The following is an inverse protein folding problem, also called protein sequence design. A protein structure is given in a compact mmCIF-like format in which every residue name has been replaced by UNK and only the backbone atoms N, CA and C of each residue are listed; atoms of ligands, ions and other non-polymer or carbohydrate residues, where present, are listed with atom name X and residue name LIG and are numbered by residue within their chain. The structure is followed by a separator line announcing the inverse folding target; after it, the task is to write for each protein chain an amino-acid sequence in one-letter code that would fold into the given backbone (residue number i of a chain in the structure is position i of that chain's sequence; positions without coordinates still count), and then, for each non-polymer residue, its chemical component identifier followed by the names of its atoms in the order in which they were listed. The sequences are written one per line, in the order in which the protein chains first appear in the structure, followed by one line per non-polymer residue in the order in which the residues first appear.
data_IF_520699247750
#
_entry.id   IF_520699247750
#
_cell.length_a   1.000
_cell.length_b   1.000
_cell.length_c   1.000
_cell.angle_alpha   90.00
_cell.angle_beta   90.00
_cell.angle_gamma   90.00
#
_symmetry.space_group_name_H-M   'P 1'
#
loop_
_entity.id
_entity.type
_entity.pdbx_description
1 polymer ?
#
# COMPACT_ATOMS: atom_id res chain seq x y z
N UNK A 1 9.78 16.44 -43.75
CA UNK A 1 8.42 16.93 -42.52
C UNK A 1 8.19 15.96 -41.61
N UNK A 2 8.42 15.75 -40.79
CA UNK A 2 8.41 14.72 -39.70
C UNK A 2 6.61 14.72 -39.20
N UNK A 3 6.28 13.38 -38.62
CA UNK A 3 4.97 13.26 -38.76
C UNK A 3 4.79 13.69 -37.04
N UNK A 4 4.11 13.75 -36.09
CA UNK A 4 4.36 13.43 -35.02
C UNK A 4 4.26 12.14 -34.59
N UNK A 5 4.68 12.58 -32.98
CA UNK A 5 4.84 11.40 -32.13
C UNK A 5 3.54 10.94 -32.15
N UNK A 6 3.18 9.46 -31.93
CA UNK A 6 1.90 9.05 -31.55
C UNK A 6 2.08 8.30 -29.82
N UNK A 7 1.13 8.29 -29.37
CA UNK A 7 0.77 8.43 -27.80
C UNK A 7 1.12 6.75 -27.40
N UNK A 8 0.80 6.12 -26.79
CA UNK A 8 0.98 4.64 -26.18
C UNK A 8 -0.32 3.80 -26.72
N UNK A 9 -1.63 4.64 -26.39
CA UNK A 9 -2.81 4.44 -26.86
C UNK A 9 -3.39 4.61 -28.03
N UNK A 10 -2.49 5.28 -28.98
CA UNK A 10 -3.18 5.67 -30.58
C UNK A 10 -2.33 4.23 -31.58
N UNK A 11 -2.39 3.81 -30.90
CA UNK A 11 -1.32 2.49 -31.77
C UNK A 11 -2.47 0.86 -31.35
N UNK A 12 -3.30 1.27 -30.59
CA UNK A 12 -4.07 -0.30 -30.50
C UNK A 12 -5.39 -0.47 -31.13
N UNK A 13 -6.03 -2.12 -31.80
CA UNK A 13 -6.56 -1.40 -33.01
C UNK A 13 -6.55 -2.18 -33.90
N UNK A 14 -7.82 -2.67 -34.53
CA UNK A 14 -7.53 -3.50 -35.89
C UNK A 14 -7.44 -2.77 -37.34
N UNK A 15 -6.01 -3.54 -37.63
CA UNK A 15 -5.66 -3.03 -39.15
C UNK A 15 -5.97 -4.17 -40.30
N UNK A 16 -6.97 -3.53 -41.41
CA UNK A 16 -7.52 -4.15 -42.31
C UNK A 16 -6.55 -4.11 -43.59
N UNK A 17 -6.94 -4.71 -44.68
CA UNK A 17 -5.54 -4.60 -45.97
C UNK A 17 -7.05 -5.25 -47.09
N UNK A 18 -7.69 -5.20 -47.82
CA UNK A 18 -8.29 -5.45 -48.94
C UNK A 18 -7.09 -6.58 -49.84
N UNK A 19 -7.26 -7.69 -49.96
CA UNK A 19 -6.85 -8.47 -51.13
C UNK A 19 -7.57 -9.27 -52.34
N UNK A 20 -6.85 -9.87 -52.86
CA UNK A 20 -7.57 -10.09 -54.32
C UNK A 20 -8.49 -11.27 -54.12
N UNK A 21 -8.44 -12.12 -53.04
CA UNK A 21 -9.20 -13.22 -52.91
C UNK A 21 -9.95 -12.90 -51.54
N UNK A 22 -9.82 -12.08 -50.91
CA UNK A 22 -10.43 -11.51 -49.42
C UNK A 22 -9.94 -10.18 -48.59
N UNK A 23 -10.33 -10.38 -47.41
CA UNK A 23 -9.40 -9.09 -46.70
C UNK A 23 -8.43 -9.76 -45.05
N UNK A 24 -7.00 -9.45 -45.48
CA UNK A 24 -6.19 -9.58 -44.11
C UNK A 24 -6.30 -8.61 -42.73
N UNK A 25 -5.87 -8.89 -41.86
CA UNK A 25 -6.21 -8.09 -40.95
C UNK A 25 -5.53 -8.38 -39.92
N UNK A 26 -4.61 -7.55 -38.62
CA UNK A 26 -4.01 -7.51 -37.83
C UNK A 26 -4.61 -6.71 -36.55
N UNK A 27 -4.58 -7.42 -35.70
CA UNK A 27 -5.06 -6.82 -34.05
C UNK A 27 -4.10 -6.69 -33.21
N UNK A 28 -4.16 -5.34 -32.64
CA UNK A 28 -2.93 -5.12 -31.50
C UNK A 28 -3.43 -4.65 -30.45
N UNK A 29 -3.23 -5.54 -29.27
CA UNK A 29 -3.19 -5.47 -27.82
C UNK A 29 -2.32 -5.44 -26.89
N UNK A 30 -2.60 -5.15 -25.58
CA UNK A 30 -1.63 -4.93 -24.71
C UNK A 30 -1.66 -6.41 -24.37
N UNK A 31 -0.35 -6.87 -24.17
CA UNK A 31 0.12 -8.30 -23.69
C UNK A 31 0.23 -7.62 -22.13
N UNK A 32 0.01 -9.62 -21.61
CA UNK A 32 -0.03 -9.80 -20.36
C UNK A 32 1.20 -9.14 -19.02
N UNK A 33 2.19 -8.11 -19.92
CA UNK A 33 3.36 -8.15 -19.40
C UNK A 33 3.59 -6.49 -19.65
N UNK A 34 3.88 -5.39 -18.37
CA UNK A 34 3.58 -4.10 -18.81
C UNK A 34 4.42 -3.85 -20.34
N UNK A 35 4.49 -3.10 -20.99
CA UNK A 35 5.36 -2.85 -22.15
C UNK A 35 5.23 -3.55 -23.14
N UNK A 36 4.90 -4.80 -23.30
CA UNK A 36 4.94 -5.60 -24.60
C UNK A 36 3.24 -5.08 -25.18
N UNK A 37 2.97 -5.72 -26.55
CA UNK A 37 1.91 -5.81 -27.54
C UNK A 37 1.70 -7.15 -27.94
N UNK A 38 0.42 -8.12 -28.18
CA UNK A 38 0.11 -9.03 -28.51
C UNK A 38 -0.41 -8.06 -30.07
N UNK A 39 -0.02 -9.18 -31.09
CA UNK A 39 -0.20 -9.21 -32.23
C UNK A 39 -0.75 -10.19 -33.12
N UNK A 40 -1.90 -10.58 -33.52
CA UNK A 40 -3.14 -11.41 -33.80
C UNK A 40 -2.96 -11.05 -35.34
N UNK A 41 -2.84 -12.07 -36.46
CA UNK A 41 -3.35 -12.17 -37.23
C UNK A 41 -4.12 -13.27 -38.03
N UNK A 42 -4.98 -12.59 -39.27
CA UNK A 42 -5.77 -13.42 -39.49
C UNK A 42 -6.25 -13.22 -40.88
N UNK A 43 -7.11 -14.01 -42.15
CA UNK A 43 -7.23 -13.98 -43.36
C UNK A 43 -8.84 -14.50 -43.02
N UNK A 44 -9.87 -13.38 -43.97
CA UNK A 44 -11.12 -13.75 -43.70
C UNK A 44 -11.26 -14.25 -45.07
N UNK A 45 -11.80 -15.82 -44.84
CA UNK A 45 -12.29 -16.75 -46.34
C UNK A 45 -13.72 -16.33 -46.17
N UNK A 46 -15.05 -15.50 -46.35
CA UNK A 46 -15.89 -15.21 -45.92
C UNK A 46 -16.83 -14.07 -44.81
N UNK A 47 -17.87 -14.22 -44.64
CA UNK A 47 -18.75 -13.26 -44.09
C UNK A 47 -18.52 -13.81 -41.99
N UNK A 48 -17.23 -13.79 -42.11
CA UNK A 48 -16.86 -14.26 -40.66
C UNK A 48 -15.55 -13.85 -40.18
N UNK A 49 -15.33 -13.64 -38.87
CA UNK A 49 -13.77 -13.46 -38.76
C UNK A 49 -13.28 -14.95 -38.69
N UNK A 50 -11.92 -14.94 -39.51
CA UNK A 50 -11.54 -15.75 -39.30
C UNK A 50 -10.44 -16.34 -38.82
N UNK A 51 -9.80 -17.49 -38.71
CA UNK A 51 -9.02 -18.32 -37.86
C UNK A 51 -7.52 -16.84 -37.51
N UNK A 52 -7.49 -17.27 -36.50
CA UNK A 52 -6.07 -16.51 -36.01
C UNK A 52 -5.00 -17.52 -36.43
N UNK A 53 -3.55 -16.87 -37.43
CA UNK A 53 -3.11 -17.82 -38.29
C UNK A 53 -1.70 -17.23 -37.50
N UNK A 54 -1.46 -15.77 -36.78
CA UNK A 54 -0.31 -15.92 -36.27
C UNK A 54 -0.54 -15.05 -34.75
N UNK A 55 0.28 -15.86 -33.91
CA UNK A 55 -0.04 -14.83 -32.69
C UNK A 55 1.09 -14.46 -31.89
N UNK A 56 1.80 -13.23 -32.24
CA UNK A 56 2.81 -12.89 -31.56
C UNK A 56 3.02 -11.58 -30.54
N UNK A 57 4.12 -11.84 -29.81
CA UNK A 57 4.54 -10.28 -28.63
C UNK A 57 5.32 -9.83 -28.83
N UNK A 58 5.55 -8.56 -28.92
CA UNK A 58 6.13 -7.81 -29.02
C UNK A 58 6.31 -6.54 -28.49
N UNK A 59 7.76 -5.98 -28.29
CA UNK A 59 8.09 -4.79 -27.29
C UNK A 59 7.50 -3.63 -28.11
N UNK A 60 7.56 -2.26 -27.49
CA UNK A 60 7.20 -1.30 -27.95
C UNK A 60 7.86 -0.74 -29.25
N UNK A 61 9.07 -0.97 -29.21
CA UNK A 61 10.28 -0.62 -30.94
C UNK A 61 9.59 -1.44 -31.98
N UNK A 62 9.70 -2.85 -31.46
CA UNK A 62 9.01 -3.76 -32.47
C UNK A 62 7.86 -3.45 -33.33
N UNK A 63 6.89 -2.73 -32.25
CA UNK A 63 5.40 -2.46 -32.84
C UNK A 63 5.39 -1.60 -33.92
N UNK A 64 6.23 -0.39 -33.31
CA UNK A 64 7.05 0.85 -34.33
C UNK A 64 7.34 0.58 -35.15
N UNK A 65 7.99 -0.15 -35.59
CA UNK A 65 8.47 -0.81 -36.76
C UNK A 65 7.38 -1.50 -37.46
N UNK A 66 6.68 -2.51 -36.69
CA UNK A 66 5.30 -3.09 -37.67
C UNK A 66 4.74 -2.21 -38.25
N UNK A 67 4.18 -1.26 -37.64
CA UNK A 67 2.94 0.10 -37.96
C UNK A 67 3.56 0.55 -39.11
N UNK A 68 4.42 0.76 -38.86
CA UNK A 68 5.43 1.58 -40.40
C UNK A 68 5.52 0.82 -41.39
N UNK A 69 5.69 -0.42 -41.64
CA UNK A 69 5.38 -0.96 -42.43
C UNK A 69 4.37 -1.30 -43.36
N UNK A 70 2.99 -1.90 -41.78
CA UNK A 70 1.79 -1.70 -42.67
C UNK A 70 1.39 -0.46 -43.39
N UNK A 71 1.28 0.79 -42.81
CA UNK A 71 1.05 1.48 -43.37
C UNK A 71 1.35 1.83 -44.70
N UNK A 72 2.57 1.56 -44.79
CA UNK A 72 3.39 1.58 -46.32
C UNK A 72 2.70 0.49 -47.61
N UNK A 73 2.54 -0.61 -46.74
CA UNK A 73 1.62 -1.81 -47.58
C UNK A 73 0.29 -1.47 -47.62
N UNK A 74 -0.26 -0.44 -46.99
CA UNK A 74 -1.76 -0.06 -47.37
C UNK A 74 -3.18 -0.75 -46.32
N UNK A 75 -2.40 -0.71 -45.12
CA UNK A 75 -3.18 -1.36 -44.43
C UNK A 75 -3.98 0.41 -43.42
N UNK A 76 -5.50 -0.30 -43.27
CA UNK A 76 -5.90 1.32 -42.77
C UNK A 76 -6.58 0.44 -41.27
N UNK A 77 -6.34 1.97 -40.16
CA UNK A 77 -7.15 1.52 -39.40
C UNK A 77 -8.56 1.35 -38.98
N UNK A 78 -9.42 0.18 -39.15
CA UNK A 78 -10.74 0.40 -38.35
C UNK A 78 -10.77 0.66 -37.37
N UNK A 79 -10.77 2.10 -37.59
CA UNK A 79 -11.24 2.69 -36.02
C UNK A 79 -12.06 2.32 -36.17
N UNK A 80 -12.66 1.64 -34.77
CA UNK A 80 -14.26 1.33 -34.59
C UNK A 80 -15.21 2.09 -34.98
N UNK A 81 -16.19 1.56 -35.69
CA UNK A 81 -17.36 1.98 -36.33
C UNK A 81 -18.62 2.56 -35.63
N UNK A 82 -18.45 3.72 -36.20
CA UNK A 82 -19.55 4.85 -35.75
C UNK A 82 -20.91 4.50 -35.22
N UNK A 83 -20.94 3.42 -34.75
CA UNK A 83 -22.13 2.52 -33.88
C UNK A 83 -21.90 2.69 -32.67
N UNK A 84 -20.67 2.93 -31.96
CA UNK A 84 -19.96 2.73 -30.75
C UNK A 84 -19.58 4.48 -30.35
N UNK A 85 -20.01 5.45 -30.83
CA UNK A 85 -19.54 6.67 -30.34
C UNK A 85 -20.62 7.40 -28.99
N UNK A 86 -21.15 6.77 -28.38
CA UNK A 86 -21.46 6.95 -27.00
C UNK A 86 -20.84 6.48 -26.35
N UNK A 87 -20.35 5.35 -26.61
CA UNK A 87 -19.12 4.86 -25.25
C UNK A 87 -17.94 5.44 -25.55
N UNK A 88 -17.34 5.85 -27.02
CA UNK A 88 -16.33 6.74 -26.89
C UNK A 88 -15.95 8.02 -26.11
N UNK A 89 -16.94 8.69 -26.28
CA UNK A 89 -17.54 9.76 -26.26
C UNK A 89 -18.09 9.60 -24.46
N UNK A 90 -18.34 8.48 -24.10
CA UNK A 90 -18.39 9.14 -22.31
C UNK A 90 -16.98 8.24 -21.17
N UNK A 91 -16.86 7.65 -21.97
CA UNK A 91 -14.91 7.34 -21.78
C UNK A 91 -13.91 8.22 -21.56
N UNK A 92 -13.91 9.40 -22.68
CA UNK A 92 -13.61 10.50 -22.90
C UNK A 92 -13.82 11.09 -21.97
N UNK A 93 -15.39 11.77 -21.61
CA UNK A 93 -15.96 12.62 -20.47
C UNK A 93 -15.76 11.98 -19.11
N UNK A 94 -15.38 10.75 -18.89
CA UNK A 94 -15.16 10.18 -17.49
C UNK A 94 -14.41 11.16 -16.84
N UNK A 95 -13.36 11.20 -17.22
CA UNK A 95 -12.59 11.85 -16.19
C UNK A 95 -12.50 13.37 -16.01
N UNK A 96 -12.91 14.14 -16.93
CA UNK A 96 -13.51 15.70 -16.53
C UNK A 96 -15.29 15.45 -15.70
N UNK A 97 -15.64 14.53 -16.50
CA UNK A 97 -16.72 14.62 -15.15
C UNK A 97 -16.78 13.83 -14.02
N UNK A 98 -15.71 13.17 -13.75
CA UNK A 98 -15.58 13.01 -12.15
C UNK A 98 -14.96 13.79 -11.16
N UNK A 99 -13.92 14.41 -11.72
CA UNK A 99 -13.75 16.06 -11.24
C UNK A 99 -14.80 16.74 -11.09
N UNK A 100 -15.69 16.81 -12.29
CA UNK A 100 -16.36 17.87 -11.50
C UNK A 100 -17.57 17.11 -10.31
N UNK A 101 -18.23 16.34 -10.42
CA UNK A 101 -18.38 15.64 -9.28
C UNK A 101 -17.94 15.62 -8.16
N UNK A 102 -16.66 15.76 -8.27
CA UNK A 102 -15.84 15.47 -6.81
C UNK A 102 -15.41 16.57 -6.28
N UNK A 103 -15.41 17.33 -7.35
CA UNK A 103 -15.49 19.23 -6.61
C UNK A 103 -16.40 19.94 -6.29
N UNK A 104 -17.78 19.30 -6.75
CA UNK A 104 -19.46 19.28 -5.91
C UNK A 104 -19.38 18.27 -4.30
N UNK A 105 -18.99 17.11 -4.07
CA UNK A 105 -18.70 16.49 -3.22
C UNK A 105 -18.29 16.71 -2.43
N UNK A 106 -16.66 17.63 -2.32
CA UNK A 106 -15.87 17.99 -1.98
C UNK A 106 -16.66 19.50 -1.08
N UNK A 107 -17.06 20.58 -1.90
CA UNK A 107 -17.73 21.65 -1.58
C UNK A 107 -18.43 21.11 -0.50
N UNK A 108 -19.52 20.22 -0.50
CA UNK A 108 -20.57 20.04 0.09
C UNK A 108 -20.47 19.48 1.53
N UNK A 109 -19.43 18.37 1.02
CA UNK A 109 -18.55 17.94 2.76
C UNK A 109 -18.20 19.27 3.66
N UNK A 110 -17.73 19.68 2.97
CA UNK A 110 -17.14 20.96 4.10
C UNK A 110 -17.82 22.09 3.99
N UNK A 111 -19.60 22.43 3.10
CA UNK A 111 -20.40 22.76 3.95
C UNK A 111 -21.17 22.02 5.16
N UNK A 112 -21.40 20.55 5.08
CA UNK A 112 -21.82 20.06 6.19
C UNK A 112 -20.75 19.69 7.54
N UNK A 113 -19.47 20.09 7.07
CA UNK A 113 -18.36 19.83 8.45
C UNK A 113 -18.76 21.20 9.39
N UNK A 114 -18.68 22.30 8.35
CA UNK A 114 -18.86 23.83 9.04
C UNK A 114 -20.21 24.14 9.99
N UNK A 115 -21.68 22.92 9.82
CA UNK A 115 -22.54 22.65 10.50
C UNK A 115 -22.16 21.81 12.05
N UNK A 116 -21.55 21.12 11.90
CA UNK A 116 -20.92 20.14 12.56
C UNK A 116 -19.92 20.55 13.69
N UNK A 117 -19.40 21.56 13.62
CA UNK A 117 -18.00 21.22 14.40
C UNK A 117 -18.25 22.28 15.49
N UNK A 118 -18.44 22.00 16.55
CA UNK A 118 -18.29 22.13 18.11
C UNK A 118 -17.27 21.31 18.28
N UNK A 119 -16.68 20.31 17.54
CA UNK A 119 -15.44 19.52 17.82
C UNK A 119 -14.20 20.06 17.55
N UNK A 120 -13.21 20.75 18.78
CA UNK A 120 -11.09 20.56 18.32
C UNK A 120 -11.50 19.51 17.19
N UNK A 121 -10.13 19.94 16.38
CA UNK A 121 -9.94 19.06 14.77
C UNK A 121 -8.25 19.68 15.36
N UNK A 122 -7.15 18.56 14.68
CA UNK A 122 -6.00 19.05 14.74
C UNK A 122 -5.54 18.55 13.44
N UNK A 123 -4.71 19.31 12.50
CA UNK A 123 -4.56 19.36 11.24
C UNK A 123 -3.27 18.11 10.92
N UNK A 124 -3.26 17.41 10.09
CA UNK A 124 -1.96 15.93 9.79
C UNK A 124 -2.10 15.96 8.41
N UNK A 125 -1.34 16.60 7.87
CA UNK A 125 -0.81 17.06 6.46
C UNK A 125 -1.77 17.59 5.91
N UNK A 126 -2.98 17.34 5.11
CA UNK A 126 -3.79 18.21 4.41
C UNK A 126 -5.22 17.82 5.02
N UNK A 127 -5.07 17.43 6.16
CA UNK A 127 -6.86 16.47 6.95
C UNK A 127 -6.80 17.00 8.26
N UNK A 128 -8.46 17.23 8.36
CA UNK A 128 -8.41 18.39 9.80
C UNK A 128 -8.75 16.51 10.60
N UNK A 129 -8.26 16.18 11.33
CA UNK A 129 -8.91 15.22 12.70
C UNK A 129 -9.53 15.43 13.45
N UNK A 130 -10.52 15.22 13.71
CA UNK A 130 -11.74 15.54 15.28
C UNK A 130 -10.46 14.88 16.39
N UNK A 131 -10.29 16.02 17.53
CA UNK A 131 -9.73 15.33 18.36
C UNK A 131 -10.37 14.52 19.62
N UNK A 132 -10.18 12.90 20.33
CA UNK A 132 -10.68 12.42 20.52
C UNK A 132 -10.84 13.26 22.13
N UNK A 133 -11.12 12.58 23.41
CA UNK A 133 -10.92 12.80 24.45
C UNK A 133 -9.58 11.78 25.50
N UNK A 134 -8.96 12.57 26.44
CA UNK A 134 -7.89 12.24 27.22
C UNK A 134 -7.99 10.89 27.58
N UNK A 135 -7.35 10.24 27.22
CA UNK A 135 -7.41 8.66 27.39
C UNK A 135 -6.12 8.16 27.72
N UNK A 136 -5.60 7.44 28.65
CA UNK A 136 -4.54 6.96 29.60
C UNK A 136 -4.00 5.86 28.35
N UNK A 137 -4.71 5.19 27.21
CA UNK A 137 -4.24 4.74 26.21
C UNK A 137 -3.89 4.94 25.17
N UNK A 138 -3.79 6.87 25.24
CA UNK A 138 -3.27 7.87 23.29
C UNK A 138 -1.55 7.39 23.41
N UNK A 139 -1.19 7.04 22.76
CA UNK A 139 -0.17 6.87 22.19
C UNK A 139 1.33 8.22 22.47
N UNK A 140 2.33 8.21 22.64
CA UNK A 140 3.20 9.01 22.61
C UNK A 140 3.33 9.52 21.66
N UNK A 141 3.11 11.45 21.16
CA UNK A 141 3.21 12.05 20.15
C UNK A 141 5.39 11.91 19.96
N UNK A 142 5.47 11.31 19.08
CA UNK A 142 6.79 11.61 18.17
C UNK A 142 7.28 12.32 17.47
N UNK A 143 7.84 13.89 18.31
CA UNK A 143 8.00 15.37 17.62
C UNK A 143 8.73 15.10 16.04
N UNK A 144 9.08 14.57 16.25
CA UNK A 144 10.30 13.92 14.54
C UNK A 144 9.37 13.06 13.42
N UNK A 145 8.41 12.65 13.57
CA UNK A 145 7.73 11.98 12.63
C UNK A 145 7.36 12.89 11.56
N UNK A 146 7.68 12.35 10.36
CA UNK A 146 7.24 12.94 9.38
C UNK A 146 5.84 12.24 8.51
N UNK A 147 5.05 13.12 8.55
CA UNK A 147 3.49 12.66 7.69
C UNK A 147 3.76 13.31 5.98
N UNK A 148 4.47 12.17 5.43
CA UNK A 148 4.42 12.79 3.70
C UNK A 148 2.77 12.28 3.37
N UNK A 149 2.89 13.56 2.72
CA UNK A 149 1.53 13.99 1.46
C UNK A 149 0.97 12.89 1.03
N UNK A 150 1.94 11.69 0.52
CA UNK A 150 1.39 10.19 0.26
C UNK A 150 0.45 9.41 1.35
N UNK A 151 0.45 10.25 2.63
CA UNK A 151 -0.33 9.38 3.77
C UNK A 151 -1.67 10.28 3.84
N UNK A 152 -1.88 11.28 3.46
CA UNK A 152 -3.38 12.18 3.46
C UNK A 152 -4.56 11.23 2.91
N UNK A 153 -4.41 10.66 2.19
CA UNK A 153 -5.62 9.74 1.74
C UNK A 153 -5.92 8.95 2.79
N UNK A 154 -4.66 8.07 3.21
CA UNK A 154 -5.10 7.18 4.85
C UNK A 154 -5.57 7.91 5.84
N UNK A 155 -5.17 8.74 6.11
CA UNK A 155 -5.90 9.81 7.34
C UNK A 155 -7.37 9.90 6.85
N UNK A 156 -7.62 10.55 5.76
CA UNK A 156 -9.07 10.72 5.16
C UNK A 156 -9.90 9.66 5.82
N UNK A 157 -9.20 8.65 4.89
CA UNK A 157 -10.42 7.10 5.37
C UNK A 157 -10.24 6.86 6.90
N UNK A 158 -9.30 7.42 7.38
CA UNK A 158 -9.28 7.38 9.03
C UNK A 158 -10.39 8.41 9.69
N UNK A 159 -10.83 9.21 9.27
CA UNK A 159 -11.44 10.15 9.64
C UNK A 159 -12.79 9.88 8.83
N UNK A 160 -12.90 9.05 8.07
CA UNK A 160 -14.56 8.74 7.22
C UNK A 160 -14.72 7.49 8.37
N UNK A 161 -13.93 6.97 9.55
CA UNK A 161 -14.35 5.72 10.06
C UNK A 161 -14.28 3.85 8.89
N UNK A 162 -13.47 4.28 7.39
CA UNK A 162 -12.94 3.17 7.10
C UNK A 162 -11.84 1.95 7.66
N UNK A 163 -12.58 0.84 7.01
CA UNK A 163 -11.09 -0.07 8.08
C UNK A 163 -10.17 -0.18 7.32
N UNK A 164 -8.99 0.20 7.49
CA UNK A 164 -7.98 0.56 6.96
C UNK A 164 -7.31 -0.50 6.97
N UNK A 165 -6.05 -1.30 6.01
CA UNK A 165 -5.44 -2.05 6.26
C UNK A 165 -3.91 -1.92 5.40
N UNK A 166 -2.86 -2.26 6.23
CA UNK A 166 -1.67 -1.33 5.49
C UNK A 166 -0.63 -2.52 5.52
N UNK A 167 -0.34 -2.71 4.40
CA UNK A 167 0.53 -4.14 3.75
C UNK A 167 1.49 -3.10 3.35
N UNK A 168 2.46 -3.63 4.04
CA UNK A 168 4.44 -3.79 3.90
C UNK A 168 5.13 -4.25 4.17
N UNK A 169 6.51 -3.80 4.10
CA UNK A 169 8.21 -4.03 4.61
C UNK A 169 8.03 -4.12 6.47
N UNK A 170 8.49 -5.03 6.85
CA UNK A 170 9.25 -4.68 8.23
C UNK A 170 9.69 -3.08 8.38
N UNK A 171 9.07 -2.13 9.65
CA UNK A 171 9.68 -0.93 9.50
C UNK A 171 9.83 -0.28 8.48
N UNK A 172 8.66 -0.38 7.66
CA UNK A 172 7.66 0.34 6.65
C UNK A 172 7.51 2.02 7.80
N UNK A 173 6.90 1.95 8.21
CA UNK A 173 5.99 2.55 9.54
C UNK A 173 4.59 2.41 9.41
N UNK A 174 4.09 1.31 9.18
CA UNK A 174 2.66 0.83 9.18
C UNK A 174 2.23 1.30 10.59
N UNK A 175 2.45 0.65 11.55
CA UNK A 175 1.67 1.07 12.52
C UNK A 175 2.33 2.08 13.14
N UNK A 176 3.14 2.66 13.55
CA UNK A 176 3.67 4.24 13.42
C UNK A 176 2.78 5.10 12.94
N UNK A 177 2.05 5.15 11.70
CA UNK A 177 1.30 5.89 11.13
C UNK A 177 0.10 6.23 11.52
N UNK A 178 -0.55 5.51 11.94
CA UNK A 178 -1.61 4.92 13.09
C UNK A 178 -1.64 5.63 14.23
N UNK A 179 -0.45 4.83 15.07
CA UNK A 179 -0.06 5.72 16.02
C UNK A 179 0.25 6.75 16.43
N UNK A 180 0.53 7.59 15.56
CA UNK A 180 1.24 8.88 15.63
C UNK A 180 0.19 9.78 14.93
N UNK A 181 -0.97 9.33 13.94
CA UNK A 181 -1.74 10.17 13.86
C UNK A 181 -3.00 10.16 15.42
N UNK A 182 -2.92 8.96 15.89
CA UNK A 182 -4.33 8.62 17.26
C UNK A 182 -3.13 10.13 18.18
N UNK A 183 -1.80 10.02 18.10
CA UNK A 183 -1.22 10.28 19.39
C UNK A 183 -1.66 12.06 18.99
N UNK A 184 -1.56 12.60 18.15
CA UNK A 184 -1.87 13.76 18.09
C UNK A 184 -3.03 14.37 18.03
N UNK A 185 -4.32 13.34 17.63
CA UNK A 185 -5.94 13.82 17.68
C UNK A 185 -6.18 12.99 19.16
N UNK A 186 -5.62 12.39 19.66
CA UNK A 186 -5.86 12.55 21.39
C UNK A 186 -6.76 10.91 21.34
N UNK A 187 -6.36 9.66 20.42
CA UNK A 187 -7.34 9.32 20.75
C UNK A 187 -6.69 7.88 21.37
N UNK A 188 -7.29 7.17 21.95
CA UNK A 188 -7.06 5.80 22.93
C UNK A 188 -6.51 4.65 21.69
N UNK A 189 -5.46 3.59 22.15
CA UNK A 189 -5.36 2.81 21.05
C UNK A 189 -4.90 1.57 21.85
N UNK A 190 -5.34 0.45 21.66
CA UNK A 190 -5.40 -0.87 21.82
C UNK A 190 -4.43 -1.64 20.47
N UNK A 191 -3.26 -2.39 20.73
CA UNK A 191 -2.74 -2.55 19.65
C UNK A 191 -2.47 -4.69 19.84
N UNK A 192 -3.41 -5.24 19.31
CA UNK A 192 -2.64 -6.30 19.55
C UNK A 192 -2.00 -7.39 18.49
N UNK A 193 -1.02 -7.80 18.43
CA UNK A 193 0.07 -8.60 18.12
C UNK A 193 -0.61 -10.30 17.49
N UNK A 194 -0.89 -10.44 16.33
CA UNK A 194 -1.24 -11.60 16.10
C UNK A 194 0.22 -12.76 15.56
N UNK A 195 0.77 -13.69 16.97
CA UNK A 195 1.96 -14.06 16.94
C UNK A 195 1.97 -15.86 16.81
N UNK A 196 0.80 -15.98 16.38
CA UNK A 196 -0.03 -17.03 16.02
C UNK A 196 -0.36 -18.32 17.31
N UNK A 197 0.29 -17.31 18.32
CA UNK A 197 0.03 -17.69 20.22
C UNK A 197 -1.47 -17.20 20.69
N UNK A 198 -1.96 -16.05 19.91
CA UNK A 198 -2.72 -14.70 20.05
C UNK A 198 -4.00 -16.01 20.15
N UNK A 199 -4.85 -16.11 20.95
CA UNK A 199 -6.19 -16.97 21.54
C UNK A 199 -7.15 -15.82 21.16
N UNK A 200 -8.44 -16.67 20.56
CA UNK A 200 -9.59 -16.28 20.51
C UNK A 200 -10.54 -15.64 22.28
N UNK A 201 -9.77 -16.39 22.74
CA UNK A 201 -10.33 -15.85 24.79
C UNK A 201 -9.55 -14.50 24.56
N UNK A 202 -8.26 -14.04 24.37
CA UNK A 202 -7.92 -12.83 24.42
C UNK A 202 -8.31 -11.37 23.23
N UNK A 203 -8.45 -12.36 22.16
CA UNK A 203 -8.94 -11.14 21.16
C UNK A 203 -10.69 -11.10 21.26
N UNK A 204 -11.40 -11.77 21.28
CA UNK A 204 -12.57 -11.59 21.76
C UNK A 204 -13.00 -11.79 23.05
N UNK A 205 -12.61 -12.61 24.50
CA UNK A 205 -13.02 -12.60 25.46
C UNK A 205 -13.30 -13.93 25.86
N UNK A 206 -13.01 -14.36 27.21
CA UNK A 206 -13.25 -15.46 27.93
C UNK A 206 -14.18 -15.47 29.23
N UNK A 207 -13.96 -16.68 29.92
CA UNK A 207 -14.95 -16.99 30.89
C UNK A 207 -13.98 -17.35 31.91
N UNK A 208 -14.15 -16.40 32.96
CA UNK A 208 -12.66 -16.92 34.12
C UNK A 208 -13.83 -16.80 35.73
N UNK A 209 -13.24 -17.28 37.00
CA UNK A 209 -13.69 -17.58 38.22
C UNK A 209 -12.76 -16.60 39.03
N UNK A 210 -13.72 -15.60 39.72
CA UNK A 210 -13.23 -15.04 40.63
C UNK A 210 -13.56 -14.61 41.79
N UNK A 211 -13.41 -15.43 42.59
CA UNK A 211 -14.12 -14.93 44.18
C UNK A 211 -14.95 -16.28 44.44
N UNK A 212 -14.74 -17.36 43.62
CA UNK A 212 -15.96 -18.09 43.40
C UNK A 212 -17.29 -17.95 42.43
N UNK A 213 -17.06 -17.06 41.70
CA UNK A 213 -18.26 -16.66 40.27
C UNK A 213 -17.29 -16.88 39.08
N UNK A 214 -18.38 -17.71 38.33
CA UNK A 214 -18.07 -17.43 36.81
C UNK A 214 -18.15 -16.11 36.17
N UNK A 215 -17.29 -15.13 35.82
CA UNK A 215 -17.61 -13.77 35.21
C UNK A 215 -16.74 -13.44 33.77
N UNK A 216 -17.26 -12.98 33.26
CA UNK A 216 -16.77 -12.99 31.66
C UNK A 216 -15.99 -11.62 31.72
N UNK A 217 -14.77 -11.74 31.09
CA UNK A 217 -13.99 -11.19 30.62
C UNK A 217 -13.82 -10.90 28.81
N UNK A 218 -13.79 -9.39 28.59
CA UNK A 218 -14.11 -9.12 27.77
C UNK A 218 -12.73 -9.07 27.12
N UNK A 219 -12.05 -9.48 25.81
CA UNK A 219 -11.33 -9.42 24.76
C UNK A 219 -10.65 -7.71 24.17
N UNK A 220 -9.73 -8.03 23.76
CA UNK A 220 -9.06 -6.53 22.89
C UNK A 220 -10.31 -6.04 22.20
N UNK A 221 -11.07 -6.66 21.32
CA UNK A 221 -12.34 -6.71 20.65
C UNK A 221 -13.20 -5.91 21.24
N UNK A 222 -13.97 -6.51 21.28
CA UNK A 222 -15.35 -5.84 22.21
C UNK A 222 -15.20 -5.00 23.39
N UNK A 223 -13.23 -4.78 23.84
CA UNK A 223 -13.13 -3.46 24.88
C UNK A 223 -13.36 -2.46 24.00
N UNK A 224 -12.08 -2.70 23.01
CA UNK A 224 -12.23 -1.14 21.86
C UNK A 224 -13.41 -0.69 21.36
N UNK A 225 -14.48 -1.99 20.83
CA UNK A 225 -15.68 -1.68 20.38
C UNK A 225 -16.99 -0.39 21.49
N UNK A 226 -16.61 -0.81 22.66
CA UNK A 226 -17.35 -0.11 23.77
C UNK A 226 -16.67 0.60 23.85
N UNK A 227 -15.95 0.62 24.31
CA UNK A 227 -14.93 2.36 24.68
C UNK A 227 -14.68 3.31 24.03
N UNK A 228 -15.13 3.11 22.14
CA UNK A 228 -14.35 3.47 21.35
C UNK A 228 -13.08 3.98 21.44
N UNK A 229 -12.23 2.59 21.40
CA UNK A 229 -10.71 3.29 21.31
C UNK A 229 -10.38 2.47 19.86
N UNK A 230 -9.45 2.87 19.39
CA UNK A 230 -8.66 2.54 18.14
C UNK A 230 -7.89 1.20 18.15
N UNK A 231 -8.55 0.17 17.78
CA UNK A 231 -8.05 -1.03 17.90
C UNK A 231 -6.77 -1.50 16.26
N UNK A 232 -5.48 -1.73 16.94
CA UNK A 232 -4.53 -1.98 15.51
C UNK A 232 -4.38 -3.40 15.84
N UNK A 233 -4.86 -4.76 14.92
CA UNK A 233 -4.69 -5.61 14.53
C UNK A 233 -3.22 -5.75 13.63
N UNK A 234 -2.01 -6.15 14.36
CA UNK A 234 -1.01 -6.17 13.96
C UNK A 234 -0.23 -7.41 13.44
N UNK A 235 0.21 -7.57 12.60
CA UNK A 235 0.92 -8.40 12.15
C UNK A 235 -0.56 -9.62 11.76
N UNK A 236 -1.46 -9.17 11.10
CA UNK A 236 -2.83 -10.14 10.86
C UNK A 236 -3.05 -11.08 10.08
N UNK A 237 -1.66 -11.30 9.41
CA UNK A 237 -1.65 -12.53 8.18
C UNK A 237 -1.13 -13.34 9.13
N UNK A 238 -1.00 -13.70 10.46
CA UNK A 238 -0.59 -14.50 11.37
C UNK A 238 -1.81 -14.78 12.33
N UNK A 239 -2.60 -14.10 12.27
CA UNK A 239 -3.98 -14.65 13.29
C UNK A 239 -4.53 -15.64 12.57
N UNK A 240 -4.82 -16.71 13.85
CA UNK A 240 -5.78 -17.91 13.51
C UNK A 240 -6.98 -17.60 13.24
N UNK A 241 -7.01 -18.70 12.51
CA UNK A 241 -8.73 -18.26 11.41
C UNK A 241 -9.77 -17.81 12.05
N UNK A 242 -9.86 -18.41 13.43
CA UNK A 242 -11.14 -18.20 14.65
C UNK A 242 -11.11 -17.07 14.67
N UNK A 243 -9.74 -15.89 14.48
CA UNK A 243 -10.10 -14.48 15.07
C UNK A 243 -10.45 -13.81 14.06
N UNK A 244 -9.63 -14.48 12.66
CA UNK A 244 -10.30 -13.90 11.57
C UNK A 244 -11.95 -13.87 11.08
N UNK A 245 -12.57 -15.02 11.42
CA UNK A 245 -13.47 -14.92 11.32
C UNK A 245 -14.85 -14.11 12.58
N UNK A 246 -14.13 -13.96 13.40
CA UNK A 246 -14.68 -13.16 14.36
C UNK A 246 -14.62 -11.64 13.76
N UNK A 247 -14.05 -11.58 13.17
CA UNK A 247 -13.65 -9.71 12.14
C UNK A 247 -14.28 -9.86 11.68
N UNK A 248 -14.93 -10.49 10.90
CA UNK A 248 -15.48 -10.72 9.82
C UNK A 248 -16.86 -10.01 9.87
N UNK A 249 -17.77 -10.42 11.11
CA UNK A 249 -18.87 -9.67 11.50
C UNK A 249 -18.58 -8.32 11.48
N UNK A 250 -17.46 -7.82 12.30
CA UNK A 250 -17.41 -6.54 12.81
C UNK A 250 -16.55 -5.41 11.22
N UNK A 251 -16.26 -5.89 10.46
CA UNK A 251 -15.94 -5.54 9.32
C UNK A 251 -17.24 -5.26 8.28
N UNK A 252 -18.03 -5.77 8.07
CA UNK A 252 -19.09 -5.72 7.62
C UNK A 252 -20.01 -4.32 7.81
N UNK A 253 -20.76 -3.38 7.10
CA UNK A 253 -21.21 -2.17 7.03
C UNK A 253 -22.26 -2.22 8.35
N UNK A 254 -22.38 -1.40 9.05
CA UNK A 254 -22.63 -1.43 10.53
C UNK A 254 -22.31 -2.55 10.92
N UNK A 255 -21.68 -2.90 11.32
CA UNK A 255 -20.97 -4.68 11.65
C UNK A 255 -21.10 -4.63 12.78
N UNK A 256 -21.83 -5.60 13.53
CA UNK A 256 -21.83 -6.09 15.39
C UNK A 256 -21.06 -6.94 15.42
N UNK A 257 -20.51 -7.53 16.98
CA UNK A 257 -19.73 -8.15 17.45
C UNK A 257 -20.69 -8.95 17.76
N UNK A 258 -20.90 -10.27 17.43
CA UNK A 258 -21.98 -11.15 18.85
C UNK A 258 -21.02 -12.24 19.92
N UNK A 259 -20.91 -11.70 20.90
CA UNK A 259 -20.05 -12.83 21.70
C UNK A 259 -21.46 -14.18 22.29
N UNK A 260 -21.18 -15.16 21.40
CA UNK A 260 -21.46 -16.30 21.60
C UNK A 260 -21.39 -17.07 22.77
N UNK A 261 -20.45 -17.14 23.18
CA UNK A 261 -20.59 -17.72 24.48
C UNK A 261 -21.11 -16.82 25.70
N UNK A 262 -21.40 -15.68 25.65
CA UNK A 262 -21.87 -14.51 26.54
C UNK A 262 -23.86 -14.12 26.18
N UNK A 263 -23.96 -15.66 25.96
CA UNK A 263 -25.42 -15.30 25.50
C UNK A 263 -25.76 -14.51 24.55
N UNK A 264 -25.16 -14.95 23.56
CA UNK A 264 -25.23 -14.07 21.95
C UNK A 264 -25.27 -12.47 22.58
N UNK A 265 -24.41 -12.25 23.42
CA UNK A 265 -24.86 -10.56 23.53
C UNK A 265 -24.13 -9.73 22.02
N UNK A 266 -24.50 -8.56 21.83
CA UNK A 266 -24.70 -7.87 20.62
C UNK A 266 -23.80 -6.22 21.08
N UNK A 267 -22.54 -6.46 20.68
CA UNK A 267 -21.93 -5.37 21.01
C UNK A 267 -21.92 -4.28 19.97
N UNK A 268 -22.33 -3.20 19.61
CA UNK A 268 -22.25 -2.17 18.81
C UNK A 268 -21.17 -1.37 18.93
N UNK A 269 -20.46 -1.11 17.84
CA UNK A 269 -19.28 -0.39 17.99
C UNK A 269 -19.41 1.48 18.26
N UNK A 270 -18.58 1.57 19.29
CA UNK A 270 -18.82 3.44 19.63
C UNK A 270 -18.59 4.25 18.34
N UNK A 271 -19.03 5.07 18.06
CA UNK A 271 -18.78 6.25 17.09
C UNK A 271 -17.19 6.26 16.76
N UNK A 272 -16.69 6.83 17.77
CA UNK A 272 -14.93 6.74 17.67
C UNK A 272 -14.40 5.90 17.16
N UNK A 273 -14.87 3.95 17.67
CA UNK A 273 -14.33 2.85 17.08
C UNK A 273 -13.36 2.94 15.77
N UNK A 274 -12.66 2.55 16.02
CA UNK A 274 -11.82 2.45 14.44
C UNK A 274 -10.86 1.15 14.62
N UNK A 275 -10.87 0.72 13.35
CA UNK A 275 -10.25 -0.62 13.02
C UNK A 275 -9.27 -0.46 12.17
N UNK A 276 -8.01 -1.15 12.54
CA UNK A 276 -6.76 -1.17 11.33
C UNK A 276 -6.15 -2.31 11.40
N UNK A 277 -6.12 -2.99 10.37
CA UNK A 277 -5.13 -4.05 10.92
C UNK A 277 -3.71 -4.01 9.73
N UNK A 278 -2.38 -4.35 10.47
CA UNK A 278 -1.31 -4.48 9.53
C UNK A 278 -0.94 -5.91 9.14
N UNK A 279 0.07 -5.66 7.57
CA UNK A 279 0.41 -7.42 7.38
C UNK A 279 1.80 -6.73 6.94
N UNK A 280 2.85 -8.11 6.77
CA UNK A 280 4.30 -8.29 5.90
C UNK A 280 4.08 -8.74 4.96
N UNK A 281 3.27 -9.23 4.80
CA UNK A 281 2.92 -10.30 3.67
C UNK A 281 1.69 -9.98 2.62
N UNK A 282 2.11 -9.30 1.53
CA UNK A 282 1.09 -9.02 0.39
C UNK A 282 0.44 -10.69 -0.08
N UNK A 283 -0.03 -11.11 0.64
CA UNK A 283 -0.96 -12.53 0.45
C UNK A 283 -1.20 -12.67 -1.29
N UNK A 284 -1.22 -13.87 -1.82
CA UNK A 284 -0.99 -13.89 -3.31
C UNK A 284 0.23 -13.79 -4.00
N UNK A 285 0.47 -11.89 -3.94
CA UNK A 285 0.79 -11.10 -5.12
C UNK A 285 2.49 -10.35 -4.98
N UNK A 286 2.72 -11.20 -3.90
CA UNK A 286 4.01 -10.74 -3.67
C UNK A 286 5.15 -11.69 -4.44
N UNK A 287 6.12 -11.33 -4.99
CA UNK A 287 7.60 -11.99 -4.90
C UNK A 287 8.30 -13.00 -3.58
N UNK A 288 7.91 -11.36 -2.87
CA UNK A 288 8.68 -12.17 -1.83
C UNK A 288 8.48 -12.73 -0.33
N UNK A 289 6.91 -13.98 -0.69
CA UNK A 289 6.44 -14.95 -0.32
C UNK A 289 7.29 -15.42 0.45
N UNK A 290 8.79 -15.96 0.33
CA UNK A 290 9.45 -17.02 1.22
C UNK A 290 10.06 -16.60 2.30
N UNK A 291 9.65 -15.14 2.66
CA UNK A 291 10.20 -14.33 3.40
C UNK A 291 9.50 -14.72 4.82
N UNK A 292 8.17 -14.58 4.43
CA UNK A 292 7.37 -14.96 5.71
C UNK A 292 6.53 -16.09 5.50
N UNK A 293 7.52 -17.12 5.97
CA UNK A 293 6.83 -18.46 6.46
C UNK A 293 5.68 -18.28 7.97
N UNK A 294 4.78 -18.50 7.61
CA UNK A 294 3.98 -18.98 8.39
C UNK A 294 2.60 -18.16 8.69
N UNK A 295 2.93 -16.67 7.95
CA UNK A 295 1.60 -16.00 6.85
C UNK A 295 0.52 -16.76 6.58
N UNK A 296 -1.12 -16.53 6.82
CA UNK A 296 -2.03 -16.78 6.25
C UNK A 296 -2.03 -16.25 4.97
N UNK A 297 -2.36 -16.79 3.80
CA UNK A 297 -3.14 -16.56 2.74
C UNK A 297 -4.27 -15.73 2.63
N UNK A 298 -4.45 -14.42 2.95
CA UNK A 298 -5.69 -13.61 3.24
C UNK A 298 -6.15 -14.03 1.11
N UNK A 299 -7.76 -14.39 1.80
CA UNK A 299 -8.53 -14.06 -0.02
C UNK A 299 -8.91 -12.70 -0.05
N UNK A 300 -9.40 -12.93 -1.59
CA UNK A 300 -9.53 -11.48 -2.05
C UNK A 300 -11.18 -11.15 -1.67
N UNK A 301 -11.95 -11.70 -1.06
CA UNK A 301 -13.21 -11.73 -0.40
C UNK A 301 -13.16 -10.82 1.52
N UNK A 302 -11.87 -11.33 1.79
CA UNK A 302 -11.72 -11.01 3.31
C UNK A 302 -11.16 -9.23 2.54
N UNK A 303 -10.14 -9.36 2.01
CA UNK A 303 -9.25 -7.77 1.51
C UNK A 303 -10.69 -7.01 0.88
N UNK A 304 -11.63 -7.10 0.47
CA UNK A 304 -12.64 -6.38 -0.09
C UNK A 304 -13.43 -5.81 0.97
N UNK A 305 -13.37 -5.95 2.84
CA UNK A 305 -13.74 -5.73 3.49
C UNK A 305 -13.16 -4.61 4.19
N UNK A 306 -11.44 -4.18 3.62
CA UNK A 306 -10.92 -3.28 4.08
C UNK A 306 -10.46 -2.41 2.83
N UNK A 307 -9.99 -1.04 3.12
CA UNK A 307 -9.34 -0.40 2.78
C UNK A 307 -7.91 -0.73 2.25
N UNK A 308 -7.27 -1.34 1.57
CA UNK A 308 -6.32 -1.45 1.76
C UNK A 308 -4.88 -0.59 0.83
N UNK A 309 -4.19 -0.40 1.88
CA UNK A 309 -2.99 0.76 1.20
C UNK A 309 -1.16 -0.48 1.41
N UNK A 310 -0.63 -0.18 0.30
CA UNK A 310 0.68 -0.66 -0.28
C UNK A 310 1.46 0.32 0.60
N UNK A 311 2.07 -0.23 1.75
CA UNK A 311 3.28 0.79 2.36
C UNK A 311 4.51 0.59 2.04
N UNK A 312 5.30 1.49 1.23
CA UNK A 312 6.82 1.36 0.77
C UNK A 312 7.29 2.34 1.66
N UNK A 313 8.41 2.15 1.75
CA UNK A 313 9.61 3.09 2.99
C UNK A 313 9.76 4.35 2.34
N UNK A 314 9.85 5.28 2.77
CA UNK A 314 10.06 6.34 2.42
C UNK A 314 10.71 7.08 1.60
N UNK A 315 10.65 8.21 0.29
CA UNK A 315 11.90 8.44 -0.67
C UNK A 315 13.25 8.80 0.49
N UNK A 316 14.32 8.83 -0.36
CA UNK A 316 15.32 9.03 0.14
C UNK A 316 15.47 10.66 0.62
N UNK A 317 14.97 11.47 0.29
CA UNK A 317 14.62 13.05 0.65
C UNK A 317 13.85 12.98 1.54
N UNK A 318 12.75 11.84 1.69
CA UNK A 318 12.01 12.39 3.21
C UNK A 318 13.13 11.77 4.70
N UNK A 319 13.52 10.84 3.90
CA UNK A 319 14.15 9.65 5.15
C UNK A 319 15.15 10.61 5.49
N UNK A 320 15.73 11.43 4.73
CA UNK A 320 17.00 12.01 5.36
C UNK A 320 16.14 13.47 6.11
N UNK A 321 15.09 13.99 5.75
CA UNK A 321 14.09 14.58 6.32
C UNK A 321 14.14 14.03 8.08
N UNK A 322 13.59 12.55 8.45
CA UNK A 322 13.33 12.19 9.67
C UNK A 322 14.61 12.17 10.38
N UNK A 323 15.92 11.37 9.25
CA UNK A 323 17.09 11.18 9.87
C UNK A 323 17.37 12.46 10.90
N UNK A 324 17.16 13.76 9.68
CA UNK A 324 17.76 15.57 10.23
C UNK A 324 16.51 15.37 11.53
N UNK A 325 15.33 15.20 11.70
CA UNK A 325 14.18 15.81 12.36
C UNK A 325 14.59 14.64 13.86
N UNK A 326 15.01 13.27 13.98
CA UNK A 326 15.43 12.47 14.90
C UNK A 326 16.50 12.87 15.57
N UNK A 327 17.54 13.05 14.89
CA UNK A 327 18.93 13.05 15.16
C UNK A 327 19.62 14.64 15.51
N UNK A 328 18.45 15.90 15.43
CA UNK A 328 18.92 17.24 15.70
C UNK A 328 19.44 17.18 16.96
N UNK A 329 20.44 18.66 17.05
CA UNK A 329 20.52 18.97 16.26
C UNK A 329 22.21 18.62 15.38
N UNK A 330 22.72 17.25 15.75
CA UNK A 330 23.73 16.93 15.35
C UNK A 330 24.07 15.84 14.26
N UNK A 331 22.60 16.15 13.60
CA UNK A 331 22.97 15.08 12.34
C UNK A 331 22.72 16.54 10.80
N UNK A 332 23.36 16.83 10.12
CA UNK A 332 23.91 17.59 8.99
C UNK A 332 23.37 16.90 7.76
N UNK A 333 22.41 17.90 7.04
CA UNK A 333 21.71 17.30 5.21
C UNK A 333 22.64 16.50 4.92
N UNK A 334 24.16 16.96 4.64
CA UNK A 334 24.64 16.44 3.86
C UNK A 334 24.74 14.68 4.43
N UNK A 335 24.98 14.60 5.69
CA UNK A 335 25.34 13.23 6.45
C UNK A 335 23.85 12.76 6.17
N UNK A 336 22.32 12.88 6.44
CA UNK A 336 21.35 12.04 6.24
C UNK A 336 21.08 12.37 4.70
N UNK A 337 21.45 12.96 3.60
CA UNK A 337 21.44 12.62 2.59
C UNK A 337 22.14 11.30 1.60
N UNK A 338 23.37 11.16 2.55
CA UNK A 338 24.39 9.82 2.31
C UNK A 338 23.80 8.92 3.00
N UNK A 339 23.08 8.65 3.63
CA UNK A 339 23.10 7.87 4.66
C UNK A 339 21.43 7.11 3.91
N UNK A 340 20.47 8.23 3.75
CA UNK A 340 19.23 8.37 3.05
C UNK A 340 19.30 7.15 1.83
N UNK A 341 20.72 7.62 0.92
CA UNK A 341 20.81 7.21 -0.32
C UNK A 341 21.46 5.61 -0.29
N UNK A 342 22.02 5.42 0.96
CA UNK A 342 22.89 3.94 1.37
C UNK A 342 21.53 3.31 1.31
N UNK A 343 20.66 3.79 2.22
CA UNK A 343 19.82 2.55 2.78
C UNK A 343 18.98 2.65 1.66
N UNK A 344 18.74 3.32 0.02
CA UNK A 344 17.69 3.36 -0.71
C UNK A 344 18.67 1.85 -1.61
N UNK A 345 19.49 2.17 -1.96
CA UNK A 345 20.57 1.35 -2.72
C UNK A 345 20.48 0.01 -2.20
N UNK A 346 20.92 -0.03 -0.90
CA UNK A 346 20.24 -1.59 0.14
C UNK A 346 18.64 -2.27 -0.23
N UNK A 347 18.11 -1.21 -0.43
CA UNK A 347 16.57 -1.77 -0.50
C UNK A 347 16.64 -2.16 -2.19
N UNK A 348 16.95 -1.05 -3.04
CA UNK A 348 16.99 -1.67 -4.66
C UNK A 348 18.20 -3.10 -4.55
N UNK A 349 19.44 -3.44 -4.09
CA UNK A 349 19.71 -4.88 -3.94
C UNK A 349 18.89 -5.74 -3.45
N UNK A 350 18.12 -5.92 -1.93
CA UNK A 350 16.90 -6.55 -1.91
C UNK A 350 15.61 -6.67 -3.15
N UNK A 351 15.71 -5.49 -3.21
CA UNK A 351 14.35 -5.44 -4.66
C UNK A 351 15.10 -6.62 -6.34
N UNK A 352 16.11 -6.56 -6.43
CA UNK A 352 16.51 -7.02 -7.30
C UNK A 352 17.27 -8.83 -6.66
N UNK A 353 16.55 -9.11 -5.09
CA UNK A 353 17.29 -10.28 -4.91
C UNK A 353 18.65 -10.76 -4.56
N UNK A 354 19.60 -9.65 -4.48
CA UNK A 354 20.99 -9.48 -4.18
C UNK A 354 21.02 -9.69 -2.58
N UNK A 355 20.46 -8.59 -1.82
CA UNK A 355 20.15 -9.08 -0.37
C UNK A 355 18.84 -10.21 0.02
N UNK A 356 19.01 -10.56 1.09
CA UNK A 356 17.93 -11.54 1.49
C UNK A 356 16.80 -10.74 2.65
N UNK A 357 17.36 -9.77 3.10
CA UNK A 357 16.39 -8.93 3.49
C UNK A 357 16.27 -7.49 3.25
N UNK A 358 14.95 -6.94 3.51
CA UNK A 358 15.40 -5.43 3.02
C UNK A 358 15.55 -4.68 4.24
N UNK A 359 16.68 -3.32 4.14
CA UNK A 359 16.75 -2.48 4.91
C UNK A 359 15.88 -1.53 5.59
N UNK A 360 15.76 -1.97 6.76
CA UNK A 360 14.48 -0.91 7.40
C UNK A 360 14.97 0.11 7.73
N UNK A 361 14.10 1.34 7.77
CA UNK A 361 14.18 2.92 8.60
C UNK A 361 14.46 2.42 9.96
N UNK A 362 14.01 1.80 10.61
CA UNK A 362 14.08 1.14 12.19
C UNK A 362 16.38 1.11 11.97
N UNK A 363 16.61 0.20 11.44
CA UNK A 363 18.00 0.06 11.27
C UNK A 363 18.80 1.50 10.45
N UNK A 364 18.08 1.83 9.84
CA UNK A 364 18.88 3.20 8.89
C UNK A 364 19.00 4.16 10.76
N UNK A 365 18.34 4.57 11.40
CA UNK A 365 18.41 4.65 12.50
C UNK A 365 19.05 4.72 13.52
N UNK A 366 19.16 3.33 13.69
CA UNK A 366 20.04 3.03 14.77
C UNK A 366 21.75 2.97 14.43
N UNK A 367 21.75 2.91 13.13
CA UNK A 367 22.94 2.62 12.39
C UNK A 367 23.26 4.36 12.05
N UNK A 368 22.08 5.03 12.10
CA UNK A 368 23.29 6.65 12.00
C UNK A 368 23.68 7.37 13.76
N UNK A 369 22.35 6.98 14.85
CA UNK A 369 22.57 7.08 15.97
C UNK A 369 23.91 6.57 16.69
N UNK A 370 24.22 5.20 16.01
CA UNK A 370 25.86 4.88 16.34
C UNK A 370 27.14 5.08 15.58
N UNK A 371 26.71 5.57 14.92
CA UNK A 371 27.57 6.64 13.76
C UNK A 371 28.43 8.09 14.42
N UNK A 372 27.37 8.33 14.84
CA UNK A 372 27.37 10.12 15.65
C UNK A 372 28.14 10.20 16.98
N UNK A 373 27.58 9.14 17.21
CA UNK A 373 28.74 8.76 18.51
C UNK A 373 30.08 7.64 18.79
N UNK A 374 30.11 7.16 17.50
CA UNK A 374 31.56 6.55 17.30
C UNK A 374 32.41 7.20 16.39
N UNK A 375 31.90 8.42 15.64
CA UNK A 375 32.44 8.97 14.68
C UNK A 375 33.07 8.18 13.74
N UNK A 376 32.36 6.66 13.38
CA UNK A 376 32.88 6.10 12.33
C UNK A 376 31.57 5.01 12.19
N UNK A 377 31.64 5.27 10.73
CA UNK A 377 30.48 4.70 10.10
C UNK A 377 30.39 2.86 9.88
N UNK A 378 31.75 2.50 9.58
CA UNK A 378 32.00 1.36 9.76
C UNK A 378 32.02 0.14 10.82
N UNK A 379 31.95 0.79 11.61
CA UNK A 379 32.58 0.37 13.39
C UNK A 379 30.95 0.43 13.68
N UNK A 380 30.21 1.48 13.83
CA UNK A 380 29.02 1.49 13.95
C UNK A 380 28.07 0.67 13.18
N UNK A 381 28.14 0.17 11.68
CA UNK A 381 27.87 -0.83 11.08
C UNK A 381 27.66 -2.24 11.59
N UNK A 382 28.68 -2.37 12.30
CA UNK A 382 29.06 -3.72 12.79
C UNK A 382 27.60 -4.34 13.96
N UNK A 383 27.86 -3.54 15.16
CA UNK A 383 26.33 -3.68 15.95
C UNK A 383 24.90 -3.50 15.04
N UNK A 384 24.88 -2.40 14.73
CA UNK A 384 23.75 -1.97 13.68
C UNK A 384 23.72 -2.61 12.57
N UNK A 385 24.15 -3.30 11.79
CA UNK A 385 23.93 -3.99 10.20
C UNK A 385 24.50 -5.58 10.50
N UNK A 386 25.73 -5.38 10.20
CA UNK A 386 26.64 -6.89 10.00
C UNK A 386 26.02 -7.88 10.92
N UNK A 387 26.43 -7.48 12.14
CA UNK A 387 26.02 -8.85 13.08
C UNK A 387 24.56 -9.05 13.24
N UNK A 388 23.74 -8.71 12.14
CA UNK A 388 22.13 -8.94 12.22
C UNK A 388 21.73 -9.74 10.60
N UNK A 389 23.11 -9.80 9.79
CA UNK A 389 22.54 -10.30 8.42
C UNK A 389 23.94 -11.71 8.09
N UNK A 390 23.17 -12.52 7.26
CA UNK A 390 23.96 -13.02 6.70
C UNK A 390 25.42 -12.65 6.30
N UNK A 391 26.81 -13.65 6.58
CA UNK A 391 28.05 -12.79 5.79
C UNK A 391 28.35 -12.28 4.45
N UNK A 392 27.63 -12.89 3.64
CA UNK A 392 27.18 -12.77 2.11
C UNK A 392 26.51 -11.21 2.20
N UNK A 393 25.86 -11.01 2.73
CA UNK A 393 24.60 -9.93 2.79
C UNK A 393 25.68 -8.51 3.36
N UNK A 394 25.85 -8.89 4.54
CA UNK A 394 27.11 -7.93 5.49
C UNK A 394 28.14 -7.47 4.44
N UNK A 395 28.53 -8.12 3.54
CA UNK A 395 29.83 -7.87 2.40
C UNK A 395 28.87 -7.07 1.38
N UNK A 396 28.23 -7.41 1.07
CA UNK A 396 27.37 -6.65 -0.13
C UNK A 396 26.64 -5.55 0.13
N UNK A 397 26.45 -5.22 1.62
CA UNK A 397 25.86 -3.85 2.17
C UNK A 397 27.02 -2.77 2.59
N UNK A 398 28.63 -3.91 3.01
CA UNK A 398 29.84 -2.96 3.19
C UNK A 398 30.15 -2.89 1.98
N UNK A 399 30.08 -2.88 0.67
CA UNK A 399 30.03 -2.43 -0.72
C UNK A 399 29.57 -1.42 -0.37
N UNK A 400 28.40 -1.61 -0.57
CA UNK A 400 27.30 -0.09 -0.78
C UNK A 400 27.65 0.91 0.33
N UNK A 401 28.01 0.93 1.30
CA UNK A 401 28.47 1.79 2.46
C UNK A 401 29.59 2.40 1.63
N UNK A 402 30.84 1.66 1.46
CA UNK A 402 31.68 2.24 1.08
C UNK A 402 32.16 2.79 -0.06
N UNK A 403 30.68 2.94 -0.97
CA UNK A 403 30.65 3.34 -2.45
C UNK A 403 30.43 4.51 -2.19
N UNK A 404 29.56 4.69 -1.18
CA UNK A 404 28.85 6.36 -1.17
C UNK A 404 29.92 6.96 0.53
N UNK A 405 30.95 6.78 0.63
CA UNK A 405 31.48 7.26 1.53
C UNK A 405 32.68 7.27 1.28
N UNK A 406 33.53 6.69 0.03
CA UNK A 406 34.88 6.92 -0.43
C UNK A 406 34.83 8.38 -0.82
N UNK A 407 36.18 8.76 -0.66
CA UNK A 407 36.44 10.38 -1.02
C UNK A 407 36.26 10.29 -2.91
N UNK A 408 35.42 10.99 -3.18
CA UNK A 408 35.38 11.13 -5.28
C UNK A 408 36.94 11.15 -5.13
N UNK A 409 37.69 10.19 -5.90
CA UNK A 409 38.91 10.29 -6.52
C UNK A 409 39.45 11.36 -7.54
#
# INVERSE_FOLDING_TARGET
MNAPELTEDENLGLYQRATETGAEWWRVSVADRPENYRLEHGVNEGAGIGSVDIDLVVDAENLRAKLKKWRREGFAIDTPDASNETGTAERVAFMPELQRVAARASAAKHHLQEQEDARETVRIGRVDVPCGVDNPLVPRVNPAYLFSERFNDIVEDIVENRRVMLIGHTGAGKTSLIEQVAARSRHGVLRSNMNGQTTVGDFVGFWTVKGGETIWVDGVLPTAMREGLWLIVDEIDFAEPSILAALTAVLEPHGRLVLKEKGNEIVAPHPAFRLFATANAVGAMSQFRHLYQGANLMNEAFLDRWRVYMLDYLTPAEEADVLMRTLAPHMTRALATTLAAIAADCRAAFAREDLSSAFSTRRLLDWAELMLRTGDPERAAGPAIYAKVSPEDAALIRGIVRHHIAPAA
#
